data_IF_429355393615
#
_entry.id   IF_429355393615
#
_cell.length_a   1.000
_cell.length_b   1.000
_cell.length_c   1.000
_cell.angle_alpha   90.00
_cell.angle_beta   90.00
_cell.angle_gamma   90.00
#
_symmetry.space_group_name_H-M   'P 1'
#
loop_
_entity.id
_entity.type
_entity.pdbx_description
1 polymer ?
#
# COMPACT_ATOMS: atom_id res chain seq x y z
N UNK A 1 -2.53 12.49 34.69
CA UNK A 1 -3.09 11.72 33.87
C UNK A 1 -3.09 10.65 33.18
N UNK A 2 -2.82 9.71 33.43
CA UNK A 2 -2.71 8.48 32.57
C UNK A 2 -4.51 8.42 32.04
N UNK A 3 -3.75 8.07 30.85
CA UNK A 3 -5.23 7.93 29.71
C UNK A 3 -5.37 6.40 29.68
N UNK A 4 -6.70 6.18 29.91
CA UNK A 4 -6.39 4.46 30.21
C UNK A 4 -6.65 3.67 29.55
N UNK A 5 -6.55 3.97 28.04
CA UNK A 5 -5.95 3.31 26.88
C UNK A 5 -4.51 2.76 27.15
N UNK A 6 -3.41 3.32 27.89
CA UNK A 6 -2.47 3.01 28.28
C UNK A 6 -1.89 2.28 29.24
N UNK A 7 -2.73 1.35 29.54
CA UNK A 7 -2.75 0.36 30.80
C UNK A 7 -3.00 -1.08 30.41
N UNK A 8 -3.51 -1.22 29.03
CA UNK A 8 -4.70 -2.25 28.23
C UNK A 8 -3.55 -2.93 28.00
N UNK A 9 -3.77 -4.20 27.99
CA UNK A 9 -3.18 -5.68 27.48
C UNK A 9 -2.76 -5.44 26.18
N UNK A 10 -1.63 -6.29 25.63
CA UNK A 10 -1.55 -5.80 24.29
C UNK A 10 -2.36 -6.95 23.56
N UNK A 11 -2.64 -7.66 23.91
CA UNK A 11 -3.68 -8.19 23.43
C UNK A 11 -5.25 -7.97 23.25
N UNK A 12 -5.83 -7.08 24.13
CA UNK A 12 -6.89 -6.40 23.98
C UNK A 12 -6.42 -5.36 23.01
N UNK A 13 -5.15 -4.45 23.07
CA UNK A 13 -4.75 -3.44 22.01
C UNK A 13 -5.41 -4.49 20.30
N UNK A 14 -4.42 -5.00 20.13
CA UNK A 14 -4.96 -6.31 19.31
C UNK A 14 -6.25 -6.19 18.54
N UNK A 15 -6.98 -6.46 19.40
CA UNK A 15 -8.46 -6.73 19.42
C UNK A 15 -9.11 -5.62 18.97
N UNK A 16 -8.92 -4.42 19.48
CA UNK A 16 -9.11 -3.29 19.04
C UNK A 16 -9.13 -2.70 17.71
N UNK A 17 -7.55 -3.15 17.68
CA UNK A 17 -7.27 -2.79 15.96
C UNK A 17 -7.52 -3.63 14.81
N UNK A 18 -8.08 -5.09 14.94
CA UNK A 18 -8.47 -5.89 14.48
C UNK A 18 -9.87 -5.43 13.84
N UNK A 19 -10.54 -4.70 14.86
CA UNK A 19 -11.93 -4.00 14.74
C UNK A 19 -11.57 -2.56 14.26
N UNK A 20 -10.57 -1.88 14.17
CA UNK A 20 -10.35 -0.54 13.33
C UNK A 20 -9.84 -0.25 11.96
N UNK A 21 -10.69 0.40 11.25
CA UNK A 21 -10.08 0.40 9.79
C UNK A 21 -8.31 0.88 9.86
N UNK A 22 -7.92 0.21 8.63
CA UNK A 22 -6.18 0.58 9.00
C UNK A 22 -6.31 1.90 8.54
N UNK A 23 -6.48 2.81 8.63
CA UNK A 23 -6.66 4.75 8.29
C UNK A 23 -6.81 5.00 10.04
N UNK A 24 -7.80 4.79 10.72
CA UNK A 24 -7.88 4.81 12.20
C UNK A 24 -6.53 4.20 13.26
N UNK A 25 -6.60 2.87 12.75
CA UNK A 25 -5.01 2.06 13.26
C UNK A 25 -3.78 3.30 13.06
N UNK A 26 -3.59 3.40 11.75
CA UNK A 26 -2.43 4.42 11.93
C UNK A 26 -2.60 5.67 12.41
N UNK A 27 -4.12 6.09 12.40
CA UNK A 27 -4.10 7.42 13.18
C UNK A 27 -3.73 7.41 14.83
N UNK A 28 -4.14 5.95 15.53
CA UNK A 28 -4.11 5.99 16.50
C UNK A 28 -2.79 5.07 17.26
N UNK A 29 -1.96 4.62 15.69
CA UNK A 29 0.01 4.51 16.35
C UNK A 29 0.60 5.87 16.47
N UNK A 30 -0.25 7.00 16.29
CA UNK A 30 0.71 8.31 16.66
C UNK A 30 0.17 8.69 17.73
N UNK A 31 -0.60 8.69 18.50
CA UNK A 31 -1.23 8.89 19.70
C UNK A 31 -0.77 8.78 20.82
N UNK A 32 0.82 7.59 20.64
CA UNK A 32 2.03 7.29 21.89
C UNK A 32 2.65 6.36 20.84
N UNK A 33 4.30 6.11 21.98
CA UNK A 33 4.88 5.18 22.13
C UNK A 33 4.49 4.39 21.77
N UNK A 34 3.73 3.48 22.09
CA UNK A 34 3.04 2.22 22.96
C UNK A 34 2.30 1.61 21.47
N UNK A 35 1.75 3.07 21.25
CA UNK A 35 0.89 2.83 19.57
C UNK A 35 1.51 3.12 18.65
N UNK A 36 2.91 3.54 18.67
CA UNK A 36 3.59 3.60 17.41
C UNK A 36 4.64 2.41 16.91
N UNK A 37 3.72 1.22 17.83
CA UNK A 37 4.64 0.05 17.51
C UNK A 37 3.26 -0.73 17.13
N UNK A 38 2.28 -0.47 17.10
CA UNK A 38 1.17 -0.88 17.10
C UNK A 38 1.03 -1.39 15.14
N UNK A 39 1.02 -1.01 14.49
CA UNK A 39 0.89 -0.91 12.83
C UNK A 39 1.59 -2.24 12.21
N UNK A 40 2.85 -3.10 13.18
CA UNK A 40 3.60 -3.94 13.29
C UNK A 40 2.49 -4.98 13.56
N UNK A 41 1.79 -4.82 14.63
CA UNK A 41 1.14 -6.27 15.03
C UNK A 41 -0.01 -6.21 14.19
N UNK A 42 -0.30 -5.59 13.18
CA UNK A 42 -1.80 -5.40 12.14
C UNK A 42 -1.48 -6.79 11.27
N UNK A 43 -2.39 -7.83 11.41
CA UNK A 43 -2.37 -9.02 11.19
C UNK A 43 -3.03 -8.54 9.64
N UNK A 44 -3.88 -7.91 9.57
CA UNK A 44 -4.90 -7.56 8.04
C UNK A 44 -4.17 -6.02 7.90
N UNK A 45 -3.69 -5.65 6.77
CA UNK A 45 -3.19 -4.24 6.20
C UNK A 45 -4.14 -4.22 4.91
N UNK A 46 -5.26 -3.29 4.43
CA UNK A 46 -5.46 -2.81 3.13
C UNK A 46 -5.35 -1.12 2.99
N UNK A 47 -4.76 -1.23 2.62
CA UNK A 47 -4.74 0.45 1.93
C UNK A 47 -4.94 0.65 0.86
N UNK A 48 -5.39 1.70 0.49
CA UNK A 48 -5.96 2.23 -0.93
C UNK A 48 -5.26 3.99 -1.12
N UNK A 49 -4.81 3.91 -2.41
CA UNK A 49 -3.85 4.91 -2.78
C UNK A 49 -5.46 6.75 -2.27
N UNK A 50 -6.68 6.17 -2.91
CA UNK A 50 -7.71 6.69 -3.17
C UNK A 50 -8.06 7.53 -1.59
N UNK A 51 -7.58 6.80 -0.50
CA UNK A 51 -8.12 7.11 0.87
C UNK A 51 -6.85 8.16 1.16
N UNK A 52 -5.55 8.69 0.60
CA UNK A 52 -5.02 9.52 0.65
C UNK A 52 -5.25 10.80 -0.71
N UNK A 53 -5.85 10.28 -1.26
CA UNK A 53 -6.69 11.71 -1.93
C UNK A 53 -6.63 13.07 -1.56
N UNK A 54 -6.76 13.96 -1.24
CA UNK A 54 -7.31 15.54 -0.86
C UNK A 54 -8.51 15.39 -0.75
N UNK A 55 -9.06 15.74 0.75
CA UNK A 55 -10.41 16.19 1.03
C UNK A 55 -10.50 16.71 -0.19
N UNK A 56 -12.30 17.05 -0.93
CA UNK A 56 -12.63 17.84 -1.72
C UNK A 56 -13.02 19.05 -1.40
N UNK A 57 -13.81 19.06 -0.37
CA UNK A 57 -13.70 19.91 0.88
C UNK A 57 -12.49 20.94 1.32
N UNK A 58 -11.62 20.29 1.57
CA UNK A 58 -10.25 20.97 2.19
C UNK A 58 -9.65 22.30 1.04
N UNK A 59 -10.73 23.29 1.39
CA UNK A 59 -10.19 24.43 -0.08
C UNK A 59 -8.25 24.93 0.79
N UNK A 60 -7.75 24.27 1.65
CA UNK A 60 -6.31 24.56 1.94
C UNK A 60 -5.69 24.96 0.61
N UNK A 61 -5.63 26.00 -0.17
CA UNK A 61 -4.64 26.58 -0.93
C UNK A 61 -3.43 26.87 -0.08
N UNK A 62 -2.83 25.64 0.01
CA UNK A 62 -1.51 25.99 1.20
C UNK A 62 -0.47 26.84 0.17
N UNK A 63 -1.08 27.20 -0.80
CA UNK A 63 0.07 28.25 -1.46
C UNK A 63 1.39 27.89 -2.32
N UNK A 64 1.57 26.13 -1.86
CA UNK A 64 2.65 25.16 -2.86
C UNK A 64 1.65 25.15 -4.22
N UNK A 65 2.20 25.27 -5.25
CA UNK A 65 1.48 24.46 -6.42
C UNK A 65 2.62 23.17 -6.31
N UNK A 66 2.17 21.77 -5.98
CA UNK A 66 3.43 20.77 -6.16
C UNK A 66 3.45 21.22 -7.26
N UNK A 67 4.57 20.68 -8.36
CA UNK A 67 4.57 20.26 -9.72
C UNK A 67 4.28 18.50 -9.38
N UNK A 68 3.50 18.26 -8.70
CA UNK A 68 3.33 16.56 -8.19
C UNK A 68 1.37 16.41 -8.92
N UNK A 69 1.53 15.84 -9.58
CA UNK A 69 -0.07 15.54 -9.82
C UNK A 69 -0.40 14.83 -8.81
N UNK A 70 -1.98 14.63 -8.39
CA UNK A 70 -2.32 14.66 -7.36
C UNK A 70 -2.12 13.05 -6.99
N UNK A 71 -2.48 12.12 -8.10
CA UNK A 71 -1.71 10.96 -8.22
C UNK A 71 -0.23 10.46 -7.84
N UNK A 72 0.76 11.95 -8.00
CA UNK A 72 2.06 11.33 -7.48
C UNK A 72 1.92 11.35 -5.60
N UNK A 73 1.03 12.80 -5.37
CA UNK A 73 0.97 12.43 -4.14
C UNK A 73 0.88 11.75 -3.25
N UNK A 74 -0.61 11.18 -3.41
CA UNK A 74 -0.88 10.05 -2.64
C UNK A 74 -0.38 8.88 -2.85
N UNK A 75 0.36 8.60 -3.87
CA UNK A 75 1.12 7.61 -4.44
C UNK A 75 2.71 8.07 -3.22
N UNK A 76 3.27 8.82 -3.03
CA UNK A 76 4.19 9.09 -2.14
C UNK A 76 3.50 9.14 -0.90
N UNK A 77 2.57 9.62 -0.43
CA UNK A 77 1.51 9.27 0.96
C UNK A 77 1.56 7.85 1.36
N UNK A 78 1.14 6.81 0.76
CA UNK A 78 1.03 5.28 0.09
C UNK A 78 2.44 4.77 0.88
N UNK A 79 3.61 5.49 -0.32
CA UNK A 79 4.63 5.13 -0.14
C UNK A 79 5.28 5.15 1.48
N UNK A 80 5.35 6.66 2.19
CA UNK A 80 5.54 6.58 3.30
C UNK A 80 4.55 5.78 4.55
N UNK A 81 3.31 5.26 3.90
CA UNK A 81 2.58 5.32 5.21
C UNK A 81 3.09 3.48 5.17
N UNK A 82 3.04 2.50 4.06
CA UNK A 82 3.33 1.05 3.88
C UNK A 82 4.84 0.92 4.55
N UNK A 83 5.82 1.96 4.44
CA UNK A 83 7.23 1.86 4.91
C UNK A 83 7.03 2.27 6.11
N UNK A 84 6.14 2.92 6.83
CA UNK A 84 5.87 3.05 8.36
C UNK A 84 5.43 1.98 8.91
N UNK A 85 4.27 1.45 8.12
CA UNK A 85 4.26 -0.21 8.90
C UNK A 85 4.78 -1.04 8.86
N UNK A 86 5.41 -1.07 7.69
CA UNK A 86 6.32 -2.29 7.18
C UNK A 86 7.93 -2.30 8.01
N UNK A 87 8.20 -1.46 8.47
CA UNK A 87 9.59 -0.53 9.00
C UNK A 87 9.31 -1.14 10.46
N UNK A 88 8.50 -1.25 10.96
CA UNK A 88 8.20 -1.22 12.55
C UNK A 88 9.07 -3.34 12.68
N UNK A 89 10.26 -2.59 13.45
CA UNK A 89 11.98 -3.60 13.87
C UNK A 89 11.57 -4.68 14.76
N UNK A 90 10.58 -4.10 15.34
CA UNK A 90 10.23 -5.32 16.81
C UNK A 90 9.30 -6.30 16.47
N UNK A 91 8.33 -6.04 15.41
CA UNK A 91 7.03 -6.69 15.26
C UNK A 91 7.69 -8.35 14.38
N UNK A 92 7.62 -9.47 14.73
CA UNK A 92 7.36 -10.55 14.18
C UNK A 92 6.21 -11.30 14.28
N UNK A 93 5.43 -10.36 14.20
CA UNK A 93 3.99 -11.23 13.95
C UNK A 93 4.21 -11.10 12.51
N UNK A 94 3.18 -12.10 12.02
CA UNK A 94 2.98 -12.49 10.46
C UNK A 94 1.83 -11.44 9.98
N UNK A 95 1.91 -11.35 9.45
CA UNK A 95 1.05 -10.26 8.42
C UNK A 95 -0.12 -11.71 7.81
N UNK A 96 -1.27 -11.99 7.98
CA UNK A 96 -2.23 -12.57 7.29
C UNK A 96 -2.37 -11.89 5.89
N UNK A 97 -2.82 -10.88 6.32
CA UNK A 97 -3.64 -10.47 4.86
C UNK A 97 -2.99 -8.86 4.67
N UNK A 98 -2.33 -8.46 3.44
CA UNK A 98 -1.23 -7.54 3.12
C UNK A 98 -2.10 -7.43 1.53
N UNK A 99 -2.98 -6.47 1.76
CA UNK A 99 -3.40 -5.55 0.46
C UNK A 99 -3.15 -3.96 0.00
N UNK A 100 -2.63 -3.84 -1.08
CA UNK A 100 -2.20 -2.39 -1.60
C UNK A 100 -2.70 -2.52 -3.18
N UNK A 101 -3.76 -1.38 -3.21
CA UNK A 101 -4.30 -0.38 -3.97
C UNK A 101 -3.28 0.79 -4.74
N UNK A 102 -2.62 0.88 -5.56
CA UNK A 102 -2.15 2.38 -5.92
C UNK A 102 -1.71 2.45 -7.68
N UNK A 103 -1.52 3.68 -7.94
CA UNK A 103 -1.15 3.98 -9.14
C UNK A 103 0.00 3.72 -9.62
N UNK A 104 -0.11 3.41 -11.01
CA UNK A 104 1.07 2.47 -12.12
C UNK A 104 2.26 4.19 -11.91
N UNK A 105 2.78 4.25 -11.41
CA UNK A 105 3.73 5.65 -11.46
C UNK A 105 5.53 5.41 -11.23
N UNK A 106 6.56 5.86 -11.16
CA UNK A 106 7.37 5.69 -11.18
C UNK A 106 7.86 5.59 -9.41
N UNK A 107 7.14 6.14 -8.56
CA UNK A 107 6.75 6.39 -6.97
C UNK A 107 6.61 4.81 -6.51
N UNK A 108 5.85 4.24 -7.20
CA UNK A 108 4.86 2.99 -6.38
C UNK A 108 5.62 1.43 -6.25
N UNK A 109 7.68 2.28 -6.98
CA UNK A 109 8.41 1.46 -6.52
C UNK A 109 9.29 1.69 -4.94
N UNK A 110 8.94 2.18 -4.61
CA UNK A 110 8.43 2.34 -3.11
C UNK A 110 7.92 1.29 -2.22
N UNK A 111 6.43 1.18 -2.61
CA UNK A 111 5.69 0.40 -2.08
C UNK A 111 6.45 -0.92 -2.07
N UNK A 112 6.78 -1.37 -3.40
CA UNK A 112 7.08 -2.78 -4.01
C UNK A 112 8.45 -3.27 -3.27
N UNK A 113 9.71 -1.82 -2.97
CA UNK A 113 10.71 -1.98 -2.22
C UNK A 113 10.00 -2.31 -0.66
N UNK A 114 9.36 -1.46 -0.24
CA UNK A 114 8.63 -1.87 1.05
C UNK A 114 8.51 -2.97 1.43
N UNK A 115 7.95 -3.62 0.91
CA UNK A 115 7.27 -5.17 1.17
C UNK A 115 8.46 -5.63 0.81
N UNK A 116 9.40 -5.48 -0.01
CA UNK A 116 10.68 -6.22 -0.13
C UNK A 116 11.61 -6.53 0.80
N UNK A 117 11.76 -5.33 1.81
CA UNK A 117 12.72 -4.79 2.75
C UNK A 117 12.14 -5.57 4.13
N UNK A 118 10.55 -5.97 4.22
CA UNK A 118 10.06 -6.00 5.27
C UNK A 118 10.26 -7.87 5.41
N UNK A 119 9.67 -8.24 3.90
CA UNK A 119 10.29 -9.84 3.77
C UNK A 119 11.60 -10.53 4.39
N UNK A 120 12.42 -9.37 3.07
CA UNK A 120 13.77 -9.64 3.39
C UNK A 120 14.74 -9.81 5.33
N UNK A 121 13.69 -8.71 5.78
CA UNK A 121 13.62 -8.78 7.31
C UNK A 121 13.27 -10.55 8.29
N UNK A 122 12.56 -11.10 7.58
CA UNK A 122 12.13 -11.76 7.93
C UNK A 122 10.42 -12.12 8.08
N UNK A 123 9.81 -10.90 7.97
CA UNK A 123 8.24 -10.86 8.38
C UNK A 123 7.44 -11.81 7.01
N UNK A 124 6.87 -12.68 8.01
CA UNK A 124 5.96 -13.35 6.90
C UNK A 124 4.79 -12.77 6.74
N UNK A 125 4.23 -12.80 5.01
CA UNK A 125 3.07 -12.55 4.73
C UNK A 125 1.85 -13.19 4.34
N UNK A 126 0.93 -14.17 4.55
CA UNK A 126 0.85 -15.11 4.56
C UNK A 126 -0.12 -14.69 2.84
N UNK A 127 -1.04 -13.65 2.93
CA UNK A 127 -1.96 -13.30 1.72
C UNK A 127 -1.27 -12.12 1.29
N UNK A 128 -0.88 -11.35 -0.13
CA UNK A 128 -0.28 -10.51 -0.09
C UNK A 128 -1.11 -10.57 -1.33
N UNK A 129 -1.24 -9.32 -1.72
CA UNK A 129 -2.18 -8.91 -3.58
C UNK A 129 -1.96 -7.32 -3.44
N UNK A 130 -2.04 -6.72 -4.89
CA UNK A 130 -1.59 -5.34 -5.23
C UNK A 130 -2.85 -5.21 -6.35
N UNK A 131 -3.59 -4.16 -6.65
CA UNK A 131 -4.56 -4.19 -7.21
C UNK A 131 -3.37 -2.39 -8.14
N UNK A 132 -3.13 -2.36 -9.15
CA UNK A 132 -2.36 -1.84 -9.78
C UNK A 132 -3.02 -0.54 -10.70
N UNK A 133 -4.19 0.38 -10.64
CA UNK A 133 -4.75 0.99 -11.41
C UNK A 133 -3.83 2.24 -11.90
N UNK A 134 -4.31 2.61 -13.16
CA UNK A 134 -4.10 3.72 -14.11
C UNK A 134 -3.96 5.20 -13.99
N UNK A 135 -2.82 5.93 -14.49
CA UNK A 135 -3.12 7.21 -13.96
C UNK A 135 -4.32 8.02 -14.59
N UNK A 136 -4.56 7.21 -15.41
CA UNK A 136 -5.89 7.65 -16.57
C UNK A 136 -7.32 6.62 -16.01
N UNK A 137 -8.29 7.23 -16.04
CA UNK A 137 -9.13 6.67 -16.46
C UNK A 137 -9.27 5.42 -17.58
N UNK A 138 -9.45 4.38 -17.60
CA UNK A 138 -9.62 3.21 -18.57
C UNK A 138 -9.50 3.89 -20.33
N UNK A 139 -10.78 4.65 -20.26
CA UNK A 139 -11.44 5.46 -21.51
C UNK A 139 -10.48 6.28 -22.02
N UNK A 140 -9.62 6.72 -21.14
CA UNK A 140 -8.44 8.11 -21.76
C UNK A 140 -6.88 7.13 -21.78
N UNK A 141 -6.39 6.16 -21.63
CA UNK A 141 -5.82 5.30 -21.08
C UNK A 141 -5.63 4.87 -22.77
N UNK A 142 -4.29 5.52 -23.45
CA UNK A 142 -3.74 5.64 -24.60
C UNK A 142 -2.54 4.32 -24.50
N UNK A 143 -3.06 3.73 -25.86
CA UNK A 143 -2.28 2.24 -26.04
C UNK A 143 -0.71 2.58 -25.53
N UNK A 144 0.43 3.77 -25.50
CA UNK A 144 1.40 3.76 -24.72
C UNK A 144 1.38 4.22 -23.49
N UNK A 145 0.40 4.74 -22.92
CA UNK A 145 0.25 4.12 -21.27
C UNK A 145 0.00 3.28 -20.78
N UNK A 146 -0.92 2.31 -21.85
CA UNK A 146 -0.61 1.02 -21.58
C UNK A 146 0.30 -0.15 -21.36
N UNK A 147 1.54 0.46 -22.63
CA UNK A 147 2.40 -0.28 -23.06
C UNK A 147 3.64 0.18 -21.45
N UNK A 148 3.90 1.29 -21.30
CA UNK A 148 4.33 2.03 -19.86
C UNK A 148 4.48 1.46 -18.70
N UNK A 149 3.21 1.03 -18.36
CA UNK A 149 2.72 0.57 -17.39
C UNK A 149 2.78 -1.03 -17.24
N UNK A 150 3.07 -1.66 -18.43
CA UNK A 150 3.45 -3.41 -18.51
C UNK A 150 4.56 -3.51 -18.48
N UNK A 151 5.70 -2.50 -19.07
CA UNK A 151 7.20 -2.26 -19.32
C UNK A 151 7.29 -1.90 -17.36
N UNK A 152 6.66 -1.32 -16.81
CA UNK A 152 6.95 -0.87 -15.36
C UNK A 152 6.97 -1.94 -14.64
N UNK A 153 5.96 -2.96 -14.41
CA UNK A 153 5.79 -4.62 -14.09
C UNK A 153 6.56 -5.53 -14.19
N UNK A 154 7.46 -5.58 -15.47
CA UNK A 154 7.88 -6.33 -15.41
C UNK A 154 9.12 -5.84 -14.88
N UNK A 155 9.42 -4.75 -15.02
CA UNK A 155 10.97 -3.61 -14.07
C UNK A 155 10.59 -4.44 -12.71
N UNK A 156 9.62 -4.54 -12.19
CA UNK A 156 9.42 -4.55 -10.74
C UNK A 156 9.43 -6.13 -10.36
N UNK A 157 8.89 -6.77 -11.78
CA UNK A 157 9.24 -8.86 -11.36
C UNK A 157 10.53 -8.78 -11.37
N UNK A 158 11.23 -8.27 -12.38
CA UNK A 158 12.27 -8.39 -12.38
C UNK A 158 13.40 -7.99 -11.15
N UNK A 159 13.06 -6.67 -10.81
CA UNK A 159 14.01 -6.07 -9.49
C UNK A 159 13.71 -6.82 -8.22
N UNK A 160 12.28 -7.33 -7.92
CA UNK A 160 11.51 -7.82 -6.87
C UNK A 160 11.70 -9.18 -7.09
N UNK A 161 11.99 -10.16 -6.85
CA UNK A 161 11.16 -11.57 -7.54
C UNK A 161 10.85 -12.00 -5.99
N UNK A 162 10.87 -12.09 -4.87
CA UNK A 162 10.79 -12.05 -3.70
C UNK A 162 9.29 -11.99 -3.66
N UNK A 163 9.07 -10.26 -3.65
CA UNK A 163 7.56 -9.98 -3.85
C UNK A 163 6.34 -10.62 -4.45
N UNK A 164 7.11 -10.89 -5.81
CA UNK A 164 6.15 -11.17 -6.80
C UNK A 164 6.48 -12.81 -6.80
N UNK A 165 6.99 -13.74 -6.26
CA UNK A 165 6.99 -14.56 -5.43
C UNK A 165 6.06 -15.61 -4.29
N UNK A 166 5.89 -14.07 -3.30
CA UNK A 166 4.78 -14.08 -2.52
C UNK A 166 3.58 -13.48 -3.37
N UNK A 167 3.31 -12.97 -3.87
CA UNK A 167 2.16 -12.34 -4.64
C UNK A 167 0.81 -13.37 -4.69
N UNK A 168 -0.16 -13.50 -3.90
CA UNK A 168 -1.26 -14.45 -4.57
C UNK A 168 -2.19 -14.02 -4.60
N UNK A 169 -2.40 -12.31 -5.30
CA UNK A 169 -3.45 -11.81 -6.57
C UNK A 169 -2.59 -10.68 -6.80
N UNK A 170 -2.42 -9.89 -8.62
CA UNK A 170 -2.43 -9.57 -8.73
C UNK A 170 -3.31 -8.80 -10.04
N UNK A 171 -3.81 -7.93 -9.60
CA UNK A 171 -5.38 -7.05 -10.10
C UNK A 171 -4.40 -5.69 -10.74
N UNK A 172 -4.08 -5.53 -12.62
CA UNK A 172 -3.59 -4.63 -12.92
C UNK A 172 -4.55 -3.85 -14.29
N UNK A 173 -5.15 -2.98 -13.87
CA UNK A 173 -6.18 -1.88 -14.60
C UNK A 173 -5.21 -1.42 -15.77
N UNK A 174 -5.74 -1.97 -17.08
CA UNK A 174 -5.38 -1.16 -18.42
C UNK A 174 -3.97 -1.90 -18.92
N UNK A 175 -3.63 -3.17 -18.74
CA UNK A 175 -2.15 -3.77 -19.35
C UNK A 175 -2.42 -4.45 -20.79
N UNK A 176 -1.54 -4.31 -21.58
CA UNK A 176 -1.77 -4.90 -23.02
C UNK A 176 -0.67 -6.12 -22.53
N UNK A 177 -0.94 -7.22 -21.87
CA UNK A 177 0.09 -8.29 -22.41
C UNK A 177 0.60 -8.37 -24.40
N UNK A 178 1.84 -9.07 -24.59
CA UNK A 178 1.33 -8.87 -25.56
C UNK A 178 0.92 -9.47 -26.52
N UNK A 179 0.31 -8.85 -27.48
CA UNK A 179 -1.39 -9.80 -29.10
C UNK A 179 -2.22 -9.66 -27.86
N UNK A 180 -2.72 -9.86 -27.32
CA UNK A 180 -4.24 -9.69 -26.92
C UNK A 180 -4.45 -8.54 -26.09
N UNK A 181 -5.85 -8.05 -26.36
CA UNK A 181 -6.29 -6.86 -25.46
C UNK A 181 -7.65 -7.73 -24.75
N UNK A 182 -6.70 -8.13 -23.42
CA UNK A 182 -7.93 -8.86 -22.26
C UNK A 182 -8.07 -8.23 -21.05
N UNK A 183 -9.08 -7.68 -20.72
CA UNK A 183 -9.09 -6.74 -19.28
C UNK A 183 -9.18 -8.42 -18.57
N UNK A 184 -8.27 -9.02 -18.11
CA UNK A 184 -7.67 -10.00 -17.37
C UNK A 184 -8.12 -9.96 -15.85
N UNK A 185 -9.09 -10.33 -15.50
CA UNK A 185 -8.89 -10.62 -13.89
C UNK A 185 -8.05 -11.59 -14.06
N UNK A 186 -6.84 -11.56 -13.64
CA UNK A 186 -5.46 -12.55 -14.09
C UNK A 186 -5.90 -12.88 -12.40
N UNK A 187 -6.19 -14.19 -11.71
CA UNK A 187 -6.02 -15.12 -11.02
C UNK A 187 -4.84 -15.91 -11.57
N UNK A 188 -3.48 -15.23 -11.35
CA UNK A 188 -2.40 -16.06 -11.47
C UNK A 188 -2.17 -16.53 -10.23
N UNK A 189 -1.90 -17.67 -10.63
CA UNK A 189 -1.59 -18.82 -9.74
C UNK A 189 -0.24 -18.51 -9.15
#
# INVERSE_FOLDING_TARGET
>A
MTTLLSDLPDDVLLLILDKLDTRDAVRCSLLSRRWSRVPGMLANIELDVDSFAPDPDDDHDDGFTSTLSESARSNHAMVRAVQSILAAHESRHAIRRLGLSFFSRDESVGIVRAVDDAMARGRRIHDLWFTVSSEKPELLCAGRDVARQGARLASYRDKYPRVFAGLTRLHVECVKLGAARVSAVSEMI
#
